data_IF_517316561077
#
_entry.id   IF_517316561077
#
_cell.length_a   1.000
_cell.length_b   1.000
_cell.length_c   1.000
_cell.angle_alpha   90.00
_cell.angle_beta   90.00
_cell.angle_gamma   90.00
#
_symmetry.space_group_name_H-M   'P 1'
#
loop_
_entity.id
_entity.type
_entity.pdbx_description
1 polymer ?
#
# COMPACT_ATOMS: atom_id res chain seq x y z
N UNK A 1 4.04 19.04 -21.29
CA UNK A 1 5.03 17.99 -21.65
C UNK A 1 4.47 17.35 -22.83
N UNK A 2 3.52 17.55 -23.82
CA UNK A 2 3.55 17.29 -24.96
C UNK A 2 2.44 15.98 -24.95
N UNK A 3 2.01 15.20 -23.90
CA UNK A 3 1.68 13.92 -23.89
C UNK A 3 -0.07 14.16 -24.10
N UNK A 4 -0.07 13.05 -24.93
CA UNK A 4 -1.66 13.07 -25.63
C UNK A 4 -2.33 12.44 -24.70
N UNK A 5 -3.62 13.38 -23.95
CA UNK A 5 -4.68 13.21 -22.82
C UNK A 5 -5.38 12.07 -23.39
N UNK A 6 -5.30 11.11 -24.45
CA UNK A 6 -6.01 10.05 -24.58
C UNK A 6 -5.32 8.69 -24.55
N UNK A 7 -4.35 9.15 -24.11
CA UNK A 7 -3.13 8.25 -24.03
C UNK A 7 -3.12 7.44 -22.04
N UNK A 8 -4.18 7.07 -21.80
CA UNK A 8 -3.82 7.09 -20.57
C UNK A 8 -3.60 5.70 -19.98
N UNK A 9 -2.16 6.19 -19.91
CA UNK A 9 -0.76 5.55 -19.15
C UNK A 9 -0.35 5.75 -17.85
N UNK A 10 0.65 5.22 -17.48
CA UNK A 10 1.33 5.47 -16.32
C UNK A 10 1.88 6.76 -16.53
N UNK A 11 2.01 7.93 -17.04
CA UNK A 11 2.11 8.89 -17.71
C UNK A 11 1.19 9.97 -17.23
N UNK A 12 0.22 9.92 -17.64
CA UNK A 12 -1.31 10.32 -17.62
C UNK A 12 -2.08 10.00 -16.09
N UNK A 13 -1.57 9.44 -15.68
CA UNK A 13 -2.08 9.12 -13.74
C UNK A 13 -1.56 9.75 -13.26
N UNK A 14 0.25 9.60 -13.21
CA UNK A 14 1.09 10.62 -12.50
C UNK A 14 0.97 11.90 -12.41
N UNK A 15 0.56 12.27 -13.59
CA UNK A 15 0.30 13.75 -14.03
C UNK A 15 -0.88 14.51 -13.07
N UNK A 16 -1.92 13.37 -12.72
CA UNK A 16 -3.08 14.03 -12.16
C UNK A 16 -2.84 13.71 -10.96
N UNK A 17 -1.67 12.71 -10.43
CA UNK A 17 -1.20 12.92 -8.97
C UNK A 17 -0.63 13.86 -8.42
N UNK A 18 0.03 14.33 -9.17
CA UNK A 18 1.76 15.20 -8.79
C UNK A 18 0.10 16.49 -8.84
N UNK A 19 -0.35 16.77 -10.00
CA UNK A 19 -1.43 18.20 -10.07
C UNK A 19 -2.36 18.58 -8.54
N UNK A 20 -2.83 17.19 -7.93
CA UNK A 20 -3.81 17.31 -7.01
C UNK A 20 -2.64 17.49 -5.70
N UNK A 21 -1.65 16.96 -5.31
CA UNK A 21 -0.65 17.34 -4.43
C UNK A 21 -0.32 19.57 -4.82
N UNK A 22 -0.16 19.11 -6.07
CA UNK A 22 0.63 20.85 -5.94
C UNK A 22 -0.66 21.90 -5.52
N UNK A 23 -1.94 21.70 -5.90
CA UNK A 23 -2.98 22.06 -5.48
C UNK A 23 -3.67 22.42 -4.04
N UNK A 24 -3.37 21.27 -3.10
CA UNK A 24 -3.62 20.36 -2.26
C UNK A 24 -2.64 21.87 -0.89
N UNK A 25 -0.90 21.73 -1.74
CA UNK A 25 -0.13 22.62 -0.88
C UNK A 25 -0.36 24.19 -1.60
N UNK A 26 -0.33 24.46 -2.34
CA UNK A 26 -0.98 26.03 -2.41
C UNK A 26 -2.48 26.20 -1.79
N UNK A 27 -3.31 25.29 -1.32
CA UNK A 27 -4.32 25.67 -0.40
C UNK A 27 -3.85 25.26 0.53
N UNK A 28 -3.39 24.80 1.06
CA UNK A 28 -2.35 24.91 2.55
C UNK A 28 -2.09 26.36 2.82
N UNK A 29 -0.63 26.43 2.01
CA UNK A 29 -0.26 28.15 2.10
C UNK A 29 -1.36 28.74 2.51
N UNK A 30 -2.11 29.07 1.51
CA UNK A 30 -3.13 30.02 1.47
C UNK A 30 -4.11 30.01 2.70
N UNK A 31 -4.51 29.04 3.35
CA UNK A 31 -5.01 28.93 4.59
C UNK A 31 -3.92 28.73 5.75
N UNK A 32 -2.62 29.14 5.52
CA UNK A 32 -2.16 28.68 6.44
C UNK A 32 -2.20 27.42 7.46
N UNK A 33 -2.63 26.42 6.58
CA UNK A 33 -2.86 24.91 6.96
C UNK A 33 -2.06 24.11 6.69
N UNK A 34 -1.65 22.96 6.99
CA UNK A 34 -1.32 21.50 6.42
C UNK A 34 -1.93 20.72 6.08
N UNK A 35 -1.09 20.26 4.80
CA UNK A 35 -1.50 18.77 4.36
C UNK A 35 -1.30 17.90 5.02
N UNK A 36 -2.48 16.88 4.71
CA UNK A 36 -2.36 15.68 5.64
C UNK A 36 -2.18 14.30 4.83
N UNK A 37 -1.55 13.49 4.55
CA UNK A 37 -0.64 12.20 4.09
C UNK A 37 -2.08 11.35 4.63
N UNK A 38 -2.35 10.96 3.29
CA UNK A 38 -2.92 9.80 3.53
C UNK A 38 -3.11 7.94 3.25
N UNK A 39 -1.80 8.35 2.77
CA UNK A 39 -0.76 6.82 2.37
C UNK A 39 -0.48 6.16 3.51
N UNK A 40 -0.96 4.81 3.10
CA UNK A 40 -0.92 3.82 4.63
C UNK A 40 0.72 2.86 4.33
N UNK A 41 0.81 2.20 5.09
CA UNK A 41 2.33 1.12 5.12
C UNK A 41 2.35 0.31 4.08
N UNK A 42 1.51 -0.12 3.46
CA UNK A 42 1.26 -1.34 2.63
C UNK A 42 1.76 -0.45 1.43
N UNK A 43 0.88 0.66 1.00
CA UNK A 43 1.31 1.22 0.17
C UNK A 43 3.04 1.76 0.11
N UNK A 44 3.55 2.25 1.06
CA UNK A 44 5.11 2.58 0.95
C UNK A 44 5.77 1.53 0.82
N UNK A 45 5.26 0.18 1.40
CA UNK A 45 6.50 -0.73 1.26
C UNK A 45 6.15 -1.84 -0.13
N UNK A 46 5.12 -1.49 -0.88
CA UNK A 46 5.00 -1.31 -1.92
C UNK A 46 5.33 -0.69 -2.97
N UNK A 47 5.39 0.52 -2.80
CA UNK A 47 5.43 1.46 -3.14
C UNK A 47 4.63 1.88 -4.41
N UNK A 48 2.99 1.94 -3.91
CA UNK A 48 2.07 2.11 -4.32
C UNK A 48 1.45 3.22 -4.49
N UNK A 49 2.32 4.46 -4.93
CA UNK A 49 1.94 5.82 -5.04
C UNK A 49 3.09 6.41 -5.93
N UNK A 50 2.21 8.01 -6.13
CA UNK A 50 3.23 8.77 -7.09
C UNK A 50 4.48 9.15 -6.16
N UNK A 51 5.64 9.03 -7.06
CA UNK A 51 6.25 9.87 -6.68
C UNK A 51 6.59 11.35 -6.60
N UNK A 52 6.71 12.11 -5.45
CA UNK A 52 6.23 13.68 -5.11
C UNK A 52 5.14 14.20 -5.83
N UNK A 53 4.02 12.78 -5.73
CA UNK A 53 2.44 13.13 -5.73
C UNK A 53 1.50 12.99 -4.56
N UNK A 54 0.90 11.80 -4.41
CA UNK A 54 0.22 11.46 -3.25
C UNK A 54 0.49 10.71 -2.04
N UNK A 55 2.04 10.59 -1.87
CA UNK A 55 2.82 10.24 -1.18
C UNK A 55 3.27 11.64 -0.45
N UNK A 56 3.40 12.77 -0.60
CA UNK A 56 3.81 13.88 0.13
C UNK A 56 2.77 14.77 0.56
N UNK A 57 3.47 14.96 1.91
CA UNK A 57 2.44 16.07 2.49
C UNK A 57 3.52 16.12 3.81
N UNK A 58 2.87 17.08 4.70
CA UNK A 58 3.60 17.62 5.79
C UNK A 58 3.48 16.99 6.72
N UNK A 59 2.01 15.94 7.16
CA UNK A 59 2.13 14.63 8.31
C UNK A 59 1.19 13.57 8.02
N UNK A 60 1.68 12.41 7.74
CA UNK A 60 1.18 11.04 7.50
C UNK A 60 0.55 10.39 8.45
N UNK A 61 -0.45 10.90 8.50
CA UNK A 61 -1.41 10.00 9.60
C UNK A 61 -1.22 8.76 9.61
N UNK A 62 -1.50 8.05 8.40
CA UNK A 62 -1.81 6.29 7.88
C UNK A 62 -0.42 6.00 7.82
N UNK A 63 1.01 6.47 8.01
CA UNK A 63 2.22 5.92 7.25
C UNK A 63 2.40 4.61 8.21
N UNK A 64 2.03 4.83 9.06
CA UNK A 64 2.41 3.41 9.96
C UNK A 64 1.23 2.38 10.06
N UNK A 65 0.11 2.32 9.85
CA UNK A 65 -1.03 1.77 9.59
C UNK A 65 -1.07 0.75 8.33
N UNK A 66 -1.35 -0.71 8.48
CA UNK A 66 -0.96 -1.70 7.21
C UNK A 66 -2.89 -1.45 6.62
N UNK A 67 -2.70 -1.96 5.75
CA UNK A 67 -4.35 -1.77 5.11
C UNK A 67 -5.28 -2.88 5.20
N UNK A 68 -4.81 -4.27 5.81
CA UNK A 68 -5.43 -4.55 6.81
C UNK A 68 -6.52 -3.87 7.82
N UNK A 69 -5.29 -2.89 8.54
CA UNK A 69 -5.57 -2.38 10.18
C UNK A 69 -6.47 -1.27 9.45
N UNK A 70 -6.42 -0.39 8.85
CA UNK A 70 -7.53 0.45 8.06
C UNK A 70 -8.60 -0.01 7.80
N UNK A 71 -8.68 -1.04 7.48
CA UNK A 71 -9.98 -1.65 7.04
C UNK A 71 -10.73 -1.98 8.30
N UNK A 72 -10.04 -2.58 9.05
CA UNK A 72 -10.75 -2.91 10.77
C UNK A 72 -10.69 -1.93 11.52
N UNK A 73 -9.95 -1.09 11.44
CA UNK A 73 -10.24 0.55 11.93
C UNK A 73 -11.62 1.62 11.84
N UNK A 74 -11.63 1.69 10.19
CA UNK A 74 -12.52 1.69 9.53
C UNK A 74 -14.34 1.13 10.32
N UNK A 75 -14.47 -0.18 10.23
CA UNK A 75 -15.54 -0.67 10.72
C UNK A 75 -15.06 -0.57 11.90
N UNK A 76 -14.61 -0.47 13.04
CA UNK A 76 -14.71 -0.32 14.36
C UNK A 76 -15.54 1.37 14.25
N UNK A 77 -14.69 2.00 13.93
CA UNK A 77 -15.63 3.34 14.13
C UNK A 77 -16.80 3.39 13.28
N UNK A 78 -17.07 2.74 12.60
CA UNK A 78 -19.03 2.18 12.24
C UNK A 78 -19.77 1.85 13.41
N UNK A 79 -18.78 0.87 13.68
CA UNK A 79 -20.15 0.01 14.95
C UNK A 79 -19.87 1.32 16.63
N UNK A 80 -19.03 1.46 16.25
CA UNK A 80 -19.10 2.76 17.69
C UNK A 80 -20.22 4.16 17.14
N UNK A 81 -19.83 4.53 15.98
CA UNK A 81 -21.06 5.74 15.34
C UNK A 81 -22.36 4.99 15.76
N UNK A 82 -23.00 3.50 15.52
CA UNK A 82 -24.04 2.31 15.69
C UNK A 82 -24.71 3.26 17.17
N UNK A 83 -23.75 2.30 17.92
CA UNK A 83 -23.94 2.55 19.69
C UNK A 83 -24.04 4.06 20.04
N UNK A 84 -23.33 5.06 19.33
CA UNK A 84 -23.72 6.62 19.60
C UNK A 84 -24.72 7.04 18.46
N UNK A 85 -25.80 6.44 18.16
CA UNK A 85 -27.18 7.07 17.12
C UNK A 85 -26.38 7.52 16.37
N UNK A 86 -25.45 7.58 15.42
CA UNK A 86 -24.74 8.48 14.46
C UNK A 86 -25.07 7.52 13.43
N UNK A 87 -26.37 6.94 13.33
CA UNK A 87 -26.50 6.39 11.49
C UNK A 87 -25.69 6.55 10.61
N UNK A 88 -26.10 7.70 9.61
CA UNK A 88 -25.37 8.38 8.97
C UNK A 88 -24.14 8.35 8.88
N UNK A 89 -23.35 8.77 9.70
CA UNK A 89 -21.68 8.32 9.93
C UNK A 89 -21.49 6.88 9.65
N UNK A 90 -21.99 5.96 10.43
CA UNK A 90 -21.91 4.18 10.29
C UNK A 90 -22.36 3.83 8.74
N UNK A 91 -23.40 4.27 8.10
CA UNK A 91 -23.98 4.20 6.82
C UNK A 91 -22.83 4.40 5.91
N UNK A 92 -22.14 5.60 5.86
CA UNK A 92 -21.39 6.13 5.37
C UNK A 92 -20.32 5.35 5.15
N UNK A 93 -19.77 4.95 6.63
CA UNK A 93 -18.14 4.24 6.70
C UNK A 93 -18.45 2.75 6.21
N UNK A 94 -19.63 2.23 6.72
CA UNK A 94 -20.10 0.67 5.60
C UNK A 94 -19.86 0.78 4.06
N UNK A 95 -20.54 1.70 3.29
CA UNK A 95 -20.35 2.35 2.11
C UNK A 95 -18.96 2.14 1.87
N UNK A 96 -18.39 2.85 2.27
CA UNK A 96 -16.72 3.21 2.02
C UNK A 96 -15.83 1.83 1.88
N UNK A 97 -16.28 1.09 2.96
CA UNK A 97 -16.07 -0.48 3.46
C UNK A 97 -16.26 -1.54 2.50
N UNK A 98 -17.17 -1.45 1.67
CA UNK A 98 -17.98 -1.70 0.56
C UNK A 98 -17.40 -1.73 -1.16
N UNK A 99 -17.28 -0.39 -0.82
CA UNK A 99 -16.48 0.10 -2.41
C UNK A 99 -15.12 -0.51 -2.28
N UNK A 100 -14.74 -1.36 -3.51
CA UNK A 100 -13.78 -1.92 -4.33
C UNK A 100 -12.15 -1.06 -4.21
N UNK A 101 -10.98 -1.62 -3.77
CA UNK A 101 -10.15 -0.21 -3.80
C UNK A 101 -9.31 -0.10 -5.31
N UNK A 102 -9.56 1.25 -5.35
CA UNK A 102 -9.45 1.22 -6.83
C UNK A 102 -8.95 2.83 -7.51
N UNK A 103 -7.53 2.80 -8.37
CA UNK A 103 -7.49 4.72 -8.35
C UNK A 103 -8.34 4.76 -9.48
N UNK A 104 -8.86 6.05 -8.74
CA UNK A 104 -10.10 6.61 -9.40
C UNK A 104 -9.29 7.69 -10.46
N UNK A 105 -7.88 7.31 -11.26
CA UNK A 105 -7.25 8.06 -12.06
C UNK A 105 -7.94 7.87 -13.68
N UNK A 106 -8.39 7.13 -13.85
CA UNK A 106 -9.18 6.41 -14.98
C UNK A 106 -10.53 6.53 -14.96
N UNK A 107 -11.21 7.16 -16.40
CA UNK A 107 -12.50 7.61 -16.92
C UNK A 107 -13.20 5.98 -16.20
N UNK A 108 -14.53 5.73 -15.92
CA UNK A 108 -15.05 4.32 -15.68
C UNK A 108 -15.33 4.17 -17.21
N UNK A 109 -15.38 2.44 -17.67
CA UNK A 109 -15.40 2.28 -18.71
C UNK A 109 -16.92 1.68 -18.61
N UNK A 110 -18.12 2.57 -19.27
CA UNK A 110 -19.40 1.93 -18.59
C UNK A 110 -20.05 1.95 -17.55
N UNK A 111 -19.56 2.76 -16.06
CA UNK A 111 -19.81 2.38 -14.81
C UNK A 111 -19.13 1.67 -14.09
N UNK A 112 -18.82 1.01 -14.63
CA UNK A 112 -17.63 0.50 -13.96
C UNK A 112 -16.52 0.53 -13.71
N UNK A 113 -15.98 0.26 -12.48
CA UNK A 113 -15.01 0.56 -11.98
C UNK A 113 -13.43 0.19 -12.71
N UNK A 114 -12.63 0.82 -13.32
CA UNK A 114 -12.10 0.46 -14.74
C UNK A 114 -10.62 -0.45 -14.20
N UNK A 115 -10.69 -0.50 -12.81
CA UNK A 115 -9.22 -1.11 -12.48
C UNK A 115 -9.56 -1.10 -10.86
N UNK A 116 -9.38 -2.91 -10.99
CA UNK A 116 -9.13 -3.02 -8.85
C UNK A 116 -7.82 -3.02 -8.68
N UNK A 117 -6.97 -2.46 -8.02
CA UNK A 117 -6.35 -2.03 -7.49
C UNK A 117 -5.38 -3.01 -7.09
N UNK A 118 -6.17 -4.60 -6.34
CA UNK A 118 -5.49 -5.93 -5.86
C UNK A 118 -5.50 -6.47 -6.90
N UNK A 119 -5.92 -6.76 -8.16
CA UNK A 119 -5.87 -7.02 -9.35
C UNK A 119 -4.28 -7.52 -9.51
N UNK A 120 -3.87 -5.75 -9.91
CA UNK A 120 -2.44 -5.39 -9.93
C UNK A 120 -1.32 -5.74 -9.07
N UNK A 121 -1.84 -5.30 -7.49
CA UNK A 121 -0.89 -5.39 -6.36
C UNK A 121 -0.68 -6.57 -5.54
N UNK A 122 -1.89 -7.62 -5.90
CA UNK A 122 -2.50 -8.18 -5.20
C UNK A 122 -2.70 -8.32 -3.70
N UNK A 123 -3.21 -9.25 -3.15
CA UNK A 123 -4.07 -8.89 -1.90
C UNK A 123 -2.98 -8.76 -1.20
N UNK A 124 -3.57 -7.18 0.07
CA UNK A 124 -2.91 -6.96 0.85
C UNK A 124 -2.63 -7.62 1.87
N UNK A 125 -3.24 -8.51 2.34
CA UNK A 125 -2.96 -9.65 4.05
C UNK A 125 -1.62 -10.34 3.37
N UNK A 126 -1.58 -10.69 2.33
CA UNK A 126 -0.03 -11.51 2.01
C UNK A 126 1.05 -10.78 2.05
N UNK A 127 0.37 -9.05 1.42
CA UNK A 127 1.74 -8.16 1.70
C UNK A 127 1.77 -7.67 2.93
N UNK A 128 0.85 -7.74 3.85
CA UNK A 128 1.06 -7.03 5.65
C UNK A 128 1.95 -8.16 5.42
N UNK A 129 1.47 -9.59 5.42
CA UNK A 129 1.91 -10.74 6.53
C UNK A 129 3.81 -10.85 5.97
N UNK A 130 4.05 -11.11 5.00
CA UNK A 130 5.62 -10.49 4.09
C UNK A 130 6.23 -9.47 5.42
N UNK A 131 5.61 -8.01 4.73
CA UNK A 131 6.01 -7.25 5.40
C UNK A 131 6.13 -7.16 6.98
N UNK A 132 5.30 -7.72 7.63
CA UNK A 132 5.86 -7.89 9.07
C UNK A 132 6.46 -9.26 9.51
N UNK A 133 6.63 -10.23 9.00
CA UNK A 133 7.75 -10.75 9.06
C UNK A 133 9.02 -10.26 8.19
N UNK A 134 9.06 -9.78 7.31
CA UNK A 134 10.49 -9.18 7.00
C UNK A 134 11.24 -8.06 7.63
N UNK A 135 10.02 -7.27 8.38
CA UNK A 135 10.66 -5.72 9.40
C UNK A 135 10.65 -6.44 10.75
N UNK A 136 9.79 -7.45 11.16
CA UNK A 136 9.89 -7.92 12.64
C UNK A 136 10.89 -8.82 13.05
N UNK A 137 11.30 -9.49 12.33
CA UNK A 137 12.10 -10.97 12.32
C UNK A 137 13.27 -10.83 11.47
N UNK A 138 13.37 -10.00 10.01
CA UNK A 138 14.43 -10.56 9.45
C UNK A 138 14.11 -11.94 8.75
N UNK A 139 13.41 -12.51 8.52
CA UNK A 139 12.90 -13.93 8.21
C UNK A 139 13.30 -14.26 6.40
N UNK A 140 13.82 -15.27 6.08
CA UNK A 140 14.04 -15.64 4.85
C UNK A 140 12.78 -15.40 3.74
N UNK A 141 12.77 -15.30 2.82
CA UNK A 141 11.93 -15.91 1.55
C UNK A 141 10.89 -17.85 2.13
N UNK A 142 12.01 -18.48 2.26
CA UNK A 142 11.11 -19.48 2.30
C UNK A 142 10.83 -19.96 4.08
N UNK A 143 11.33 -19.07 4.96
CA UNK A 143 10.75 -19.23 5.86
C UNK A 143 9.13 -18.29 5.99
N UNK A 144 9.46 -17.11 5.74
CA UNK A 144 7.77 -16.43 5.37
C UNK A 144 6.93 -17.43 4.80
N UNK A 145 7.43 -18.10 3.41
CA UNK A 145 6.33 -19.05 2.47
C UNK A 145 5.73 -19.90 3.25
N UNK A 146 6.84 -20.87 4.17
CA UNK A 146 6.54 -21.83 4.74
C UNK A 146 5.34 -21.08 5.83
N UNK A 147 5.69 -19.92 6.73
CA UNK A 147 4.54 -19.52 7.80
C UNK A 147 3.42 -19.06 7.15
N UNK A 148 3.05 -18.63 5.84
CA UNK A 148 2.11 -18.04 5.16
C UNK A 148 1.45 -19.55 4.47
N UNK A 149 1.82 -20.33 4.25
CA UNK A 149 1.00 -21.78 3.79
C UNK A 149 0.32 -22.33 5.20
N UNK A 150 0.85 -22.01 6.60
CA UNK A 150 0.62 -22.38 7.74
C UNK A 150 -0.94 -21.35 7.86
N UNK A 151 -0.72 -20.17 7.46
CA UNK A 151 -1.77 -18.98 8.32
C UNK A 151 -2.95 -18.86 7.30
N UNK A 152 -2.32 -19.21 5.74
CA UNK A 152 -3.28 -19.28 4.91
C UNK A 152 -4.04 -20.69 4.24
N UNK A 153 -4.80 -21.19 4.71
CA UNK A 153 -5.06 -22.59 3.97
C UNK A 153 -5.17 -22.46 3.06
N UNK A 154 -4.58 -23.61 1.78
CA UNK A 154 -4.99 -24.16 0.53
C UNK A 154 -6.21 -23.99 0.06
N UNK A 155 -7.35 -23.51 1.19
CA UNK A 155 -8.45 -23.23 0.47
C UNK A 155 -8.57 -21.26 0.05
N UNK A 156 -8.02 -20.61 0.65
CA UNK A 156 -7.58 -19.38 0.56
C UNK A 156 -6.54 -19.02 -0.32
N UNK A 157 -5.30 -19.51 -0.55
CA UNK A 157 -4.38 -19.25 -1.14
C UNK A 157 -3.59 -20.41 -2.04
N UNK A 158 -3.51 -20.61 -3.09
CA UNK A 158 -2.42 -21.75 -3.43
C UNK A 158 -0.85 -21.23 -3.11
N UNK A 159 -0.42 -22.34 -3.02
CA UNK A 159 1.31 -22.42 -3.16
C UNK A 159 2.31 -21.10 -4.54
N UNK A 160 1.61 -21.40 -5.63
CA UNK A 160 1.45 -20.54 -6.42
C UNK A 160 1.29 -19.07 -6.32
N UNK A 161 -0.01 -18.91 -5.75
CA UNK A 161 -0.91 -17.60 -5.55
C UNK A 161 0.38 -16.80 -4.51
N UNK A 162 0.49 -17.59 -3.15
CA UNK A 162 1.55 -16.69 -2.55
C UNK A 162 3.36 -16.69 -2.94
N UNK A 163 3.45 -17.64 -3.88
CA UNK A 163 5.22 -17.30 -4.36
C UNK A 163 4.62 -16.40 -5.60
N UNK A 164 4.23 -16.22 -5.96
CA UNK A 164 3.82 -14.79 -7.62
C UNK A 164 3.72 -13.83 -6.52
N UNK A 165 2.87 -13.37 -5.37
CA UNK A 165 3.01 -12.59 -4.87
C UNK A 165 4.28 -11.82 -3.79
N UNK A 166 5.00 -13.17 -3.20
CA UNK A 166 5.72 -12.45 -2.87
C UNK A 166 6.95 -12.08 -3.40
N UNK A 167 7.07 -12.76 -4.97
CA UNK A 167 8.09 -12.47 -5.72
C UNK A 167 7.77 -10.91 -6.35
N UNK A 168 6.18 -10.41 -6.40
CA UNK A 168 6.29 -9.39 -6.78
C UNK A 168 6.53 -8.28 -4.98
N UNK A 169 6.15 -8.89 -3.72
CA UNK A 169 6.50 -8.23 -2.91
C UNK A 169 7.96 -7.60 -2.53
N UNK A 170 8.93 -8.59 -2.80
CA UNK A 170 10.48 -8.57 -2.38
C UNK A 170 10.81 -7.50 -4.28
N UNK A 171 10.38 -7.57 -5.35
CA UNK A 171 10.78 -6.95 -6.66
C UNK A 171 10.36 -5.19 -5.95
N UNK A 172 9.25 -5.00 -5.68
CA UNK A 172 8.90 -4.18 -5.32
C UNK A 172 9.10 -3.31 -4.24
N UNK A 173 9.47 -3.57 -3.08
CA UNK A 173 10.09 -3.14 -1.94
C UNK A 173 11.05 -2.68 -1.92
N UNK A 174 12.20 -3.73 -2.57
CA UNK A 174 13.38 -3.25 -2.90
C UNK A 174 13.17 -1.87 -3.94
N UNK A 175 12.47 -2.36 -4.92
CA UNK A 175 12.78 -0.56 -5.91
C UNK A 175 12.26 0.25 -5.76
N UNK A 176 11.99 0.30 -4.73
CA UNK A 176 10.67 1.27 -4.35
C UNK A 176 11.16 1.96 -3.08
N UNK A 177 12.32 1.67 -2.34
CA UNK A 177 13.20 2.32 -1.45
C UNK A 177 13.06 3.37 -1.12
N UNK A 178 13.52 4.35 -2.50
CA UNK A 178 13.33 6.33 -2.78
C UNK A 178 12.67 7.02 -2.50
N UNK A 179 11.02 6.04 -2.66
CA UNK A 179 10.33 6.74 -2.58
C UNK A 179 10.10 6.81 -0.59
N UNK A 180 10.50 6.22 0.01
CA UNK A 180 10.81 6.04 1.86
C UNK A 180 11.41 6.72 1.66
N UNK A 181 12.29 7.14 1.50
CA UNK A 181 13.84 7.90 1.65
C UNK A 181 13.09 9.06 2.05
N UNK A 182 12.27 9.79 1.33
CA UNK A 182 11.77 11.18 1.53
C UNK A 182 10.59 10.92 1.63
N UNK A 183 9.95 10.09 2.48
CA UNK A 183 8.64 9.70 3.63
C UNK A 183 8.29 11.09 4.26
N UNK A 184 7.13 11.74 4.43
CA UNK A 184 6.74 13.02 5.50
C UNK A 184 6.65 12.19 6.76
N UNK A 185 6.61 13.11 7.96
CA UNK A 185 7.15 12.68 9.29
C UNK A 185 5.48 11.95 9.89
N UNK A 186 5.90 11.27 10.71
CA UNK A 186 4.21 10.13 10.89
C UNK A 186 4.72 9.64 12.07
N UNK A 187 3.33 8.83 13.19
CA UNK A 187 3.44 8.16 14.70
C UNK A 187 3.76 6.90 13.51
N UNK A 188 4.58 6.38 14.51
CA UNK A 188 4.70 4.93 14.50
C UNK A 188 3.39 4.17 15.71
N UNK A 189 2.58 3.71 14.85
CA UNK A 189 1.97 3.54 15.74
C UNK A 189 2.00 0.98 15.89
N UNK A 190 2.45 0.85 15.05
CA UNK A 190 2.18 -0.84 15.38
C UNK A 190 3.97 -1.00 16.01
N UNK A 191 4.18 -2.54 15.57
CA UNK A 191 5.58 -2.77 16.43
C UNK A 191 6.59 -2.75 15.12
N UNK A 192 5.88 -2.12 14.13
CA UNK A 192 6.61 -2.34 12.65
C UNK A 192 6.80 -0.72 11.58
N UNK A 193 7.50 -0.16 11.41
CA UNK A 193 7.06 0.73 10.40
C UNK A 193 8.47 0.73 9.36
N UNK A 194 8.26 1.86 8.12
CA UNK A 194 9.20 1.86 7.45
C UNK A 194 10.09 3.62 6.89
N UNK A 195 10.04 4.10 8.40
CA UNK A 195 10.17 5.49 8.72
C UNK A 195 12.14 5.39 8.28
N UNK A 196 12.64 5.72 7.24
CA UNK A 196 14.17 5.86 7.29
C UNK A 196 14.46 6.62 8.52
N UNK A 197 13.86 7.35 9.19
CA UNK A 197 14.49 7.62 10.20
C UNK A 197 14.19 6.71 11.87
N UNK A 198 13.38 5.69 11.41
CA UNK A 198 12.94 4.83 12.52
C UNK A 198 13.27 3.34 12.59
N UNK A 199 12.80 2.67 12.01
CA UNK A 199 12.69 0.72 12.24
C UNK A 199 13.25 0.78 10.67
N UNK A 200 13.19 1.24 9.97
CA UNK A 200 13.45 0.77 8.24
C UNK A 200 14.96 1.36 7.95
N UNK A 201 16.24 0.92 7.62
CA UNK A 201 17.76 1.60 6.99
C UNK A 201 17.77 1.09 6.20
N UNK A 202 17.38 0.99 4.66
CA UNK A 202 17.96 0.53 3.86
C UNK A 202 18.35 1.32 2.87
N UNK A 203 19.81 0.98 1.97
CA UNK A 203 19.91 2.10 0.62
C UNK A 203 18.69 1.94 -0.36
N UNK A 204 18.46 2.88 -1.29
CA UNK A 204 17.49 3.10 -2.19
C UNK A 204 18.30 2.55 -3.47
N UNK A 205 18.88 1.82 -3.31
CA UNK A 205 19.90 1.17 -4.70
C UNK A 205 20.13 -0.17 -3.91
N UNK A 206 19.74 -0.84 -3.11
CA UNK A 206 19.73 -1.89 -2.71
C UNK A 206 19.24 -3.07 -3.63
N UNK A 207 19.60 -3.87 -3.96
CA UNK A 207 19.66 -5.43 -5.04
C UNK A 207 18.38 -6.39 -4.46
N UNK A 208 17.77 -6.80 -4.66
CA UNK A 208 16.55 -7.80 -4.41
C UNK A 208 16.92 -9.16 -4.55
N UNK A 209 17.97 -9.54 -5.14
CA UNK A 209 18.34 -10.57 -6.31
C UNK A 209 19.00 -11.49 -5.00
N UNK A 210 19.16 -12.11 -4.11
CA UNK A 210 19.33 -13.34 -2.91
C UNK A 210 17.87 -13.56 -2.95
N UNK A 211 16.89 -12.29 -2.54
CA UNK A 211 15.43 -13.09 -2.37
C UNK A 211 14.75 -13.65 -3.73
N UNK A 212 14.77 -13.41 -4.64
CA UNK A 212 14.59 -13.19 -5.72
C UNK A 212 14.85 -14.90 -5.84
N UNK A 213 16.49 -14.90 -6.13
CA UNK A 213 16.60 -16.75 -6.14
C UNK A 213 16.14 -17.84 -5.66
N UNK A 214 16.15 -17.43 -3.83
CA UNK A 214 15.64 -18.11 -3.18
C UNK A 214 13.98 -18.54 -3.65
N UNK A 215 13.49 -17.11 -3.60
CA UNK A 215 12.23 -17.85 -4.30
C UNK A 215 12.16 -18.24 -6.06
N UNK A 216 13.06 -18.37 -6.66
CA UNK A 216 13.00 -19.32 -7.73
C UNK A 216 12.97 -20.25 -7.31
N UNK A 217 14.24 -20.53 -6.55
CA UNK A 217 14.22 -22.28 -6.11
C UNK A 217 13.26 -22.81 -5.41
N UNK A 218 12.50 -22.33 -4.88
CA UNK A 218 11.27 -22.43 -3.86
C UNK A 218 10.17 -22.73 -4.79
N UNK A 219 9.78 -22.07 -6.56
CA UNK A 219 9.29 -22.11 -7.58
C UNK A 219 9.33 -23.37 -8.35
N UNK A 220 10.77 -24.16 -7.91
CA UNK A 220 11.11 -25.12 -8.88
C UNK A 220 10.91 -26.27 -7.87
N UNK A 221 10.52 -26.64 -6.38
CA UNK A 221 10.24 -27.55 -5.40
C UNK A 221 9.22 -27.68 -6.08
N UNK A 222 8.87 -28.99 -5.76
CA UNK A 222 7.53 -30.00 -5.92
C UNK A 222 7.39 -30.19 -3.99
N UNK A 223 6.15 -30.14 -3.99
CA UNK A 223 5.44 -30.41 -2.38
C UNK A 223 5.93 -31.76 -1.89
#
# INVERSE_FOLDING_TARGET
IGHDKEVHDVTYENCQARERTQVLMDIANSTNGIVIGTGDLSELALGWCTYNGDHMSMYGVNASIPKTLVRHLVAWFSEEAEEQNKMQLSQTLKDILDTPVSPELLPPTQGDISQKTEELVGPYELHDFFLYYVLRFGFSPRKIFFLARQAFTSKEYSREVILKWMQAFYKRFFAQQFKRSCMPDGAKVGTVNLSPRGDWRMPSDASARLWQNELEELSKEHD
#
